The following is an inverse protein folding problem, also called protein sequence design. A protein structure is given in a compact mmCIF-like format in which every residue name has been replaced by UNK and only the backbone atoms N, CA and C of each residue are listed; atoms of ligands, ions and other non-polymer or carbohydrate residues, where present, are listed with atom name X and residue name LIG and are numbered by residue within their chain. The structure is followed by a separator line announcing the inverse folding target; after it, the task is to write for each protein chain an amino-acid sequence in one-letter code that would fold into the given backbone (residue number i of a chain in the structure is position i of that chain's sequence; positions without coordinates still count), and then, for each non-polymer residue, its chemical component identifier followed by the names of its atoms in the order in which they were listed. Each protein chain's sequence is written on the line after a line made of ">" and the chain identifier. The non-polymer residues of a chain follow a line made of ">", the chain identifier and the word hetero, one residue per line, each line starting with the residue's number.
data_IF_503851682960
#
_entry.id   IF_503851682960
#
_cell.length_a   1.000
_cell.length_b   1.000
_cell.length_c   1.000
_cell.angle_alpha   90.00
_cell.angle_beta   90.00
_cell.angle_gamma   90.00
#
_symmetry.space_group_name_H-M   'P 1'
#
loop_
_entity.id
_entity.type
_entity.pdbx_description
1 polymer ?
#
# COMPACT_ATOMS: atom_id res chain seq x y z
N UNK A 1 -18.87 -10.49 -4.02
CA UNK A 1 -18.30 -9.51 -4.21
C UNK A 1 -16.65 -9.70 -3.20
N UNK A 2 -16.50 -10.05 -1.95
CA UNK A 2 -15.68 -10.75 -1.20
C UNK A 2 -14.49 -11.35 -1.75
N UNK A 3 -14.92 -12.58 -2.35
CA UNK A 3 -13.99 -13.61 -3.24
C UNK A 3 -13.74 -12.73 -4.15
N UNK A 4 -13.87 -11.97 -5.23
CA UNK A 4 -13.33 -11.51 -6.33
C UNK A 4 -12.36 -10.65 -5.92
N UNK A 5 -12.42 -9.79 -4.38
CA UNK A 5 -11.64 -9.07 -4.11
C UNK A 5 -10.15 -10.16 -3.77
N UNK A 6 -10.75 -10.97 -2.83
CA UNK A 6 -9.65 -11.81 -2.46
C UNK A 6 -8.42 -12.40 -3.79
N UNK A 7 -9.03 -12.67 -4.31
CA UNK A 7 -8.04 -12.78 -5.82
C UNK A 7 -8.07 -12.08 -6.81
N UNK A 8 -9.02 -11.16 -7.62
CA UNK A 8 -8.68 -9.71 -8.17
C UNK A 8 -7.66 -8.44 -7.51
N UNK A 9 -7.77 -8.54 -6.35
CA UNK A 9 -6.95 -7.30 -5.66
C UNK A 9 -5.59 -7.51 -5.88
N UNK A 10 -5.48 -8.96 -5.12
CA UNK A 10 -3.60 -8.97 -4.80
C UNK A 10 -3.20 -9.42 -6.66
N UNK A 11 -3.57 -10.16 -7.32
CA UNK A 11 -3.13 -10.54 -8.88
C UNK A 11 -2.81 -9.09 -9.61
N UNK A 12 -4.11 -7.91 -9.38
CA UNK A 12 -4.51 -7.10 -10.50
C UNK A 12 -3.83 -5.83 -10.20
N UNK A 13 -3.85 -5.48 -8.70
CA UNK A 13 -3.68 -4.30 -8.45
C UNK A 13 -2.56 -4.42 -7.47
N UNK A 14 -2.45 -4.76 -6.62
CA UNK A 14 -1.09 -5.33 -5.50
C UNK A 14 0.13 -5.05 -6.35
N UNK A 15 0.46 -5.83 -7.36
CA UNK A 15 1.87 -5.68 -7.85
C UNK A 15 1.90 -4.44 -8.71
N UNK A 16 1.24 -3.70 -9.62
CA UNK A 16 1.33 -2.42 -9.78
C UNK A 16 1.91 -1.47 -8.50
N UNK A 17 1.25 -1.31 -7.77
CA UNK A 17 1.55 -0.47 -6.61
C UNK A 17 2.90 -0.80 -6.21
N UNK A 18 2.98 -1.78 -6.03
CA UNK A 18 4.39 -2.16 -5.30
C UNK A 18 5.16 -2.17 -6.29
N UNK A 19 5.34 -2.25 -7.40
CA UNK A 19 6.92 -1.70 -8.44
C UNK A 19 6.36 -0.11 -8.17
N UNK A 20 5.49 0.49 -8.67
CA UNK A 20 5.48 2.20 -8.64
C UNK A 20 6.44 2.63 -6.96
N UNK A 21 5.61 2.25 -5.93
CA UNK A 21 6.10 2.94 -4.55
C UNK A 21 7.61 2.05 -4.34
N UNK A 22 7.75 0.52 -3.66
CA UNK A 22 8.55 -0.02 -3.44
C UNK A 22 9.79 -0.10 -4.35
N UNK A 23 9.95 -0.21 -5.41
CA UNK A 23 10.83 -0.31 -6.32
C UNK A 23 11.15 1.13 -7.08
N UNK A 24 10.61 1.75 -7.86
CA UNK A 24 10.87 3.23 -8.56
C UNK A 24 10.77 4.23 -7.45
N UNK A 25 10.08 4.27 -6.50
CA UNK A 25 9.82 5.90 -5.80
C UNK A 25 10.85 5.88 -4.77
N UNK A 26 11.09 4.58 -4.10
CA UNK A 26 12.18 4.18 -3.39
C UNK A 26 13.65 4.22 -3.32
N UNK A 27 13.64 3.62 -4.43
CA UNK A 27 15.01 4.24 -5.61
C UNK A 27 15.43 5.46 -6.06
N UNK A 28 14.28 6.32 -6.50
CA UNK A 28 14.47 7.59 -6.80
C UNK A 28 14.93 8.63 -4.87
N UNK A 29 13.97 7.73 -3.76
CA UNK A 29 14.21 8.87 -2.82
C UNK A 29 15.29 8.19 -1.88
N UNK A 30 15.84 7.05 -2.42
CA UNK A 30 17.45 6.70 -1.66
C UNK A 30 18.32 7.35 -2.16
N UNK A 31 18.16 7.90 -3.76
CA UNK A 31 19.34 8.36 -4.29
C UNK A 31 19.20 9.90 -3.91
N UNK A 32 17.77 10.58 -3.23
CA UNK A 32 17.74 11.66 -2.91
C UNK A 32 17.86 11.91 -1.28
N UNK A 33 17.95 10.90 -0.56
CA UNK A 33 18.23 10.67 0.80
C UNK A 33 19.18 9.77 1.22
N UNK A 34 20.48 9.96 0.40
CA UNK A 34 21.59 9.08 0.71
C UNK A 34 21.68 8.77 2.22
N UNK A 35 22.14 7.54 2.60
CA UNK A 35 22.43 7.08 4.29
C UNK A 35 21.36 7.51 5.18
N UNK A 36 19.93 7.65 4.72
CA UNK A 36 18.97 7.80 5.04
C UNK A 36 17.60 7.39 4.99
N UNK A 37 17.43 5.72 5.70
CA UNK A 37 16.99 4.66 4.90
C UNK A 37 15.55 5.31 5.79
N UNK A 38 15.11 5.77 6.94
CA UNK A 38 14.29 5.69 7.88
C UNK A 38 13.47 6.88 7.26
N UNK A 39 13.68 7.93 6.84
CA UNK A 39 13.45 8.94 6.10
C UNK A 39 13.15 8.33 4.24
N UNK A 40 14.01 7.67 3.55
CA UNK A 40 13.25 6.87 2.64
C UNK A 40 11.90 6.48 2.82
N UNK A 41 11.86 5.38 3.60
CA UNK A 41 10.62 4.43 4.03
C UNK A 41 9.30 5.80 4.51
N UNK A 42 9.74 6.59 5.23
CA UNK A 42 8.52 7.45 5.70
C UNK A 42 7.83 8.37 4.75
N UNK A 43 9.10 8.59 3.81
CA UNK A 43 8.97 9.40 2.73
C UNK A 43 7.48 8.62 1.31
N UNK A 44 8.45 7.39 1.25
CA UNK A 44 8.14 6.67 0.60
C UNK A 44 6.14 6.09 1.12
N UNK A 45 6.04 6.05 2.21
CA UNK A 45 5.03 5.58 2.78
C UNK A 45 3.91 6.76 2.41
N UNK A 46 4.27 8.12 2.59
CA UNK A 46 3.80 9.05 2.34
C UNK A 46 2.94 8.95 1.21
N UNK A 47 3.99 8.94 0.34
CA UNK A 47 3.61 9.15 -1.46
C UNK A 47 2.06 7.90 -1.65
N UNK A 48 2.54 6.55 -1.08
CA UNK A 48 1.58 5.75 -1.01
C UNK A 48 0.35 6.48 -0.87
N UNK A 49 0.16 6.93 0.49
CA UNK A 49 -0.58 6.77 1.25
C UNK A 49 -1.55 8.38 0.63
N UNK A 50 -0.74 9.35 0.07
CA UNK A 50 -1.54 10.29 -0.67
C UNK A 50 -2.07 9.92 -1.77
N UNK A 51 -1.81 8.75 -2.47
CA UNK A 51 -1.99 8.20 -4.03
C UNK A 51 -3.35 8.15 -3.33
N UNK A 52 -3.47 7.50 -2.64
CA UNK A 52 -5.14 6.98 -2.13
C UNK A 52 -5.86 8.00 -1.56
N UNK A 53 -5.38 9.19 -1.50
CA UNK A 53 -6.88 10.41 -1.21
C UNK A 53 -7.57 10.12 -2.32
N UNK A 54 -7.99 9.74 -3.14
CA UNK A 54 -8.51 9.47 -4.50
C UNK A 54 -9.58 8.96 -3.93
N UNK A 55 -9.98 8.20 -2.67
CA UNK A 55 -11.14 7.55 -2.42
C UNK A 55 -11.83 8.32 -1.52
N UNK A 56 -11.47 9.79 -1.27
CA UNK A 56 -12.13 10.59 -1.10
C UNK A 56 -12.55 9.99 1.08
N UNK A 57 -11.50 9.36 1.66
CA UNK A 57 -11.86 8.74 2.56
C UNK A 57 -10.49 8.93 3.33
N UNK A 58 -10.13 9.73 4.68
CA UNK A 58 -9.29 9.48 5.40
C UNK A 58 -8.60 8.28 5.74
N UNK A 59 -9.89 7.57 6.12
CA UNK A 59 -9.36 6.16 6.87
C UNK A 59 -8.42 5.20 6.04
N UNK A 60 -8.60 5.41 4.57
CA UNK A 60 -7.43 4.34 3.46
C UNK A 60 -6.54 5.40 3.56
N UNK A 61 -6.69 6.82 3.56
CA UNK A 61 -4.63 7.54 3.75
C UNK A 61 -4.08 7.05 5.30
N UNK A 62 -4.51 6.86 5.96
CA UNK A 62 -4.72 6.94 7.50
C UNK A 62 -3.90 5.40 6.94
N UNK A 63 -4.80 4.37 7.01
CA UNK A 63 -4.33 2.32 6.95
C UNK A 63 -3.28 2.18 5.59
N UNK A 64 -3.16 3.07 4.81
CA UNK A 64 -2.21 2.90 3.89
C UNK A 64 -1.35 3.54 3.96
N UNK A 65 -1.09 4.66 4.62
CA UNK A 65 0.56 5.60 5.37
C UNK A 65 0.53 4.12 6.99
N UNK A 66 -0.12 3.29 7.14
CA UNK A 66 0.50 2.18 8.72
C UNK A 66 1.38 1.18 7.80
N UNK A 67 0.33 0.86 6.65
CA UNK A 67 0.75 -0.28 5.62
C UNK A 67 1.91 -0.13 5.19
N UNK A 68 1.85 0.82 4.70
CA UNK A 68 2.97 1.57 3.82
C UNK A 68 4.38 1.38 4.40
N UNK A 69 4.19 2.01 5.92
CA UNK A 69 5.89 2.10 6.92
C UNK A 69 5.96 0.70 6.94
N UNK A 70 5.07 -0.03 7.37
CA UNK A 70 5.54 -1.50 7.61
C UNK A 70 6.03 -2.60 6.47
N UNK A 71 5.51 -2.08 5.04
CA UNK A 71 5.99 -3.03 4.03
C UNK A 71 7.43 -2.05 3.66
N UNK A 72 7.34 -0.68 3.90
CA UNK A 72 8.58 -0.18 3.46
C UNK A 72 9.47 -0.70 4.06
N UNK A 73 9.70 -0.45 5.57
CA UNK A 73 10.45 -0.81 6.42
C UNK A 73 11.26 -2.99 5.71
N UNK A 74 10.35 -3.42 5.97
CA UNK A 74 10.42 -4.89 5.12
C UNK A 74 11.27 -4.78 4.02
N UNK A 75 10.75 -4.53 3.12
CA UNK A 75 11.01 -4.10 1.67
C UNK A 75 12.89 -3.26 1.84
N UNK A 76 12.83 -2.49 2.93
CA UNK A 76 14.52 -1.97 3.13
C UNK A 76 15.33 -2.43 3.63
N UNK A 77 14.95 -3.72 4.16
CA UNK A 77 15.48 -4.41 5.06
C UNK A 77 16.27 -6.21 4.17
N UNK A 78 15.42 -6.62 3.09
CA UNK A 78 15.53 -7.51 2.34
C UNK A 78 15.49 -7.24 0.60
N UNK A 79 14.83 -5.75 0.67
CA UNK A 79 15.02 -5.67 -1.06
C UNK A 79 14.39 -6.39 -1.85
N UNK A 80 13.06 -7.15 -1.59
CA UNK A 80 12.76 -8.08 -1.93
C UNK A 80 10.89 -7.39 -2.41
N UNK A 81 11.33 -6.95 -3.45
CA UNK A 81 9.43 -7.15 -4.08
C UNK A 81 8.37 -7.81 -4.44
N UNK A 82 8.65 -9.20 -4.19
CA UNK A 82 7.74 -10.37 -4.58
C UNK A 82 7.53 -10.39 -2.61
N UNK A 83 8.24 -10.44 -2.01
CA UNK A 83 8.08 -9.91 -0.42
C UNK A 83 7.10 -9.24 -0.15
N UNK A 84 7.16 -8.07 -0.47
CA UNK A 84 6.30 -6.54 -0.93
C UNK A 84 5.16 -6.96 -1.20
N UNK A 85 4.76 -7.48 -2.12
CA UNK A 85 3.71 -7.50 -3.05
C UNK A 85 2.68 -8.96 -2.00
N UNK A 86 3.52 -9.76 -1.42
CA UNK A 86 2.89 -10.87 -0.84
C UNK A 86 2.37 -9.94 0.92
N UNK A 87 3.35 -9.74 1.45
CA UNK A 87 2.95 -8.29 2.72
C UNK A 87 1.72 -7.29 1.95
N UNK A 88 1.59 -6.98 1.38
CA UNK A 88 0.60 -6.04 0.58
C UNK A 88 -0.55 -6.91 0.53
N UNK A 89 -1.09 -8.14 -0.06
CA UNK A 89 -1.93 -8.50 -0.54
C UNK A 89 -2.44 -8.87 0.90
N UNK A 90 -1.68 -9.56 1.76
CA UNK A 90 -2.05 -10.12 3.02
C UNK A 90 -2.44 -9.44 3.57
N UNK A 91 -1.84 -7.93 4.24
CA UNK A 91 -3.04 -7.28 4.62
C UNK A 91 -4.33 -6.21 4.02
N UNK A 92 -3.90 -6.00 2.52
CA UNK A 92 -5.35 -5.73 2.17
C UNK A 92 -6.39 -6.87 2.34
N UNK A 93 -6.12 -8.32 2.39
CA UNK A 93 -7.12 -9.20 2.28
C UNK A 93 -7.36 -9.28 3.85
N UNK A 94 -6.66 -8.77 4.22
CA UNK A 94 -7.19 -8.99 6.07
C UNK A 94 -8.40 -7.66 6.63
N UNK A 95 -7.55 -6.29 5.81
CA UNK A 95 -8.24 -5.20 6.27
C UNK A 95 -10.16 -5.78 5.21
N UNK A 96 -10.13 -6.21 3.98
CA UNK A 96 -11.47 -6.60 3.36
C UNK A 96 -12.01 -7.95 4.32
N UNK A 97 -11.46 -8.56 4.60
CA UNK A 97 -11.89 -9.75 5.71
C UNK A 97 -12.21 -9.14 6.78
N UNK A 98 -12.08 -7.77 7.78
CA UNK A 98 -12.16 -7.52 9.04
C UNK A 98 -13.52 -6.49 8.90
N UNK A 99 -13.94 -6.54 7.49
CA UNK A 99 -14.78 -5.13 7.02
C UNK A 99 -14.28 -4.00 7.10
N UNK A 100 -13.04 -3.96 7.34
CA UNK A 100 -12.54 -2.28 7.02
C UNK A 100 -12.09 -1.95 5.35
N UNK A 101 -12.71 -2.99 4.41
CA UNK A 101 -12.19 -3.00 3.44
C UNK A 101 -13.23 -1.66 1.99
N UNK A 102 -14.21 -1.87 2.61
CA UNK A 102 -15.08 -0.49 2.72
C UNK A 102 -14.51 0.93 2.60
N UNK A 103 -13.65 1.21 3.13
CA UNK A 103 -12.76 2.70 3.39
C UNK A 103 -12.27 2.56 1.84
N UNK A 104 -11.41 1.15 1.14
CA UNK A 104 -10.34 1.46 0.22
C UNK A 104 -11.74 1.62 -1.59
N UNK A 105 -12.84 1.11 -1.25
CA UNK A 105 -14.27 1.28 -2.21
C UNK A 105 -14.20 2.75 -2.59
N UNK A 106 -13.63 3.29 -3.95
CA UNK A 106 -14.28 4.10 -4.45
C UNK A 106 -15.27 4.30 -4.41
N UNK A 107 -16.19 4.99 -4.35
CA UNK A 107 -17.92 5.67 -4.68
C UNK A 107 -18.62 4.60 -3.45
N UNK A 108 -19.01 5.81 -2.38
CA UNK A 108 -20.19 5.14 -1.59
C UNK A 108 -20.90 4.16 -2.51
N UNK A 109 -20.94 2.96 -2.00
CA UNK A 109 -22.66 2.25 -2.19
C UNK A 109 -22.94 2.61 -1.26
N UNK A 110 -23.58 4.27 -0.70
CA UNK A 110 -24.47 4.40 -0.70
C UNK A 110 -25.74 3.28 -0.73
N UNK A 111 -26.25 2.03 -0.35
CA UNK A 111 -27.17 1.25 -0.61
C UNK A 111 -28.30 1.89 0.67
N UNK A 112 -29.87 1.64 0.40
CA UNK A 112 -30.50 1.44 1.04
C UNK A 112 -29.91 -0.43 1.47
#
# INVERSE_FOLDING_TARGET
>A
MWLLVMIGYPLLSVPGQEIAFRSLAFARLESLLPGRLGAVVWAQAGLFAWAHIVMWNWWAVFFCMIGGVLIGRSYAQHRSLPLAVAQHALYGCLMFTVGWGQYFVAGRFTGP
#
